data_IF_313581963143
#
_entry.id   IF_313581963143
#
_cell.length_a   1.000
_cell.length_b   1.000
_cell.length_c   1.000
_cell.angle_alpha   90.00
_cell.angle_beta   90.00
_cell.angle_gamma   90.00
#
_symmetry.space_group_name_H-M   'P 1'
#
loop_
_entity.id
_entity.type
_entity.pdbx_description
1 polymer ?
#
# COMPACT_ATOMS: atom_id res chain seq x y z
N UNK A 1 -44.08 -31.31 33.60
CA UNK A 1 -42.56 -29.96 33.03
C UNK A 1 -43.39 -29.21 32.79
N UNK A 2 -43.86 -27.91 33.92
CA UNK A 2 -44.51 -26.18 33.79
C UNK A 2 -43.23 -25.69 33.51
N UNK A 3 -43.21 -24.82 31.85
CA UNK A 3 -42.67 -23.73 31.86
C UNK A 3 -42.56 -22.75 33.19
N UNK A 4 -41.46 -22.44 33.10
CA UNK A 4 -40.72 -21.19 34.02
C UNK A 4 -41.40 -20.09 33.64
N UNK A 5 -42.37 -19.30 33.82
CA UNK A 5 -42.86 -18.22 33.76
C UNK A 5 -42.12 -16.92 34.24
N UNK A 6 -40.73 -16.76 33.36
CA UNK A 6 -39.72 -15.21 33.96
C UNK A 6 -40.62 -13.89 34.28
N UNK A 7 -40.59 -13.83 35.32
CA UNK A 7 -41.24 -12.26 35.47
C UNK A 7 -40.86 -11.18 33.95
N UNK A 8 -41.27 -10.56 33.84
CA UNK A 8 -41.07 -9.73 32.67
C UNK A 8 -39.83 -8.72 33.10
N UNK A 9 -39.68 -8.74 34.45
CA UNK A 9 -38.48 -7.99 34.88
C UNK A 9 -36.91 -8.85 34.60
N UNK A 10 -36.96 -10.24 34.78
CA UNK A 10 -36.11 -10.70 34.98
C UNK A 10 -35.81 -10.96 32.96
N UNK A 11 -36.43 -11.42 32.23
CA UNK A 11 -37.03 -11.57 30.87
C UNK A 11 -36.14 -9.81 30.25
N UNK A 12 -36.35 -8.81 30.71
CA UNK A 12 -35.40 -7.99 30.56
C UNK A 12 -34.21 -7.42 30.87
N UNK A 13 -33.40 -7.95 32.16
CA UNK A 13 -32.35 -8.25 32.27
C UNK A 13 -31.86 -8.98 31.81
N UNK A 14 -32.19 -10.28 31.54
CA UNK A 14 -31.15 -11.41 30.30
C UNK A 14 -31.61 -10.79 29.44
N UNK A 15 -32.15 -9.59 28.43
CA UNK A 15 -32.47 -9.60 27.44
C UNK A 15 -31.01 -8.24 26.96
N UNK A 16 -30.97 -7.68 28.07
CA UNK A 16 -29.57 -6.52 28.14
C UNK A 16 -28.52 -7.26 27.79
N UNK A 17 -28.02 -8.25 28.86
CA UNK A 17 -27.13 -8.93 29.14
C UNK A 17 -26.96 -9.90 27.78
N UNK A 18 -27.88 -10.53 27.14
CA UNK A 18 -27.44 -11.15 26.04
C UNK A 18 -27.01 -10.02 24.92
N UNK A 19 -27.19 -8.72 25.22
CA UNK A 19 -27.09 -7.73 24.30
C UNK A 19 -25.53 -7.19 24.23
N UNK A 20 -25.58 -7.14 25.40
CA UNK A 20 -24.00 -6.91 25.84
C UNK A 20 -22.41 -7.66 25.26
N UNK A 21 -23.38 -9.13 25.70
CA UNK A 21 -22.36 -10.05 24.80
C UNK A 21 -22.46 -9.96 23.55
N UNK A 22 -23.37 -9.89 22.60
CA UNK A 22 -23.31 -9.54 21.32
C UNK A 22 -22.29 -8.13 20.88
N UNK A 23 -22.67 -7.32 21.88
CA UNK A 23 -21.60 -6.11 21.43
C UNK A 23 -20.19 -6.25 22.02
N UNK A 24 -19.83 -7.22 23.08
CA UNK A 24 -18.99 -7.40 23.10
C UNK A 24 -17.95 -8.38 22.05
N UNK A 25 -18.62 -9.29 21.70
CA UNK A 25 -18.69 -10.58 20.37
C UNK A 25 -18.13 -9.42 19.31
N UNK A 26 -18.72 -8.22 19.10
CA UNK A 26 -18.68 -7.76 17.63
C UNK A 26 -16.70 -6.89 17.64
N UNK A 27 -16.26 -6.58 18.76
CA UNK A 27 -15.03 -6.24 19.46
C UNK A 27 -13.87 -7.31 18.91
N UNK A 28 -14.36 -8.40 19.53
CA UNK A 28 -13.24 -9.94 19.10
C UNK A 28 -13.47 -10.01 17.48
N UNK A 29 -14.87 -9.88 16.89
CA UNK A 29 -14.80 -9.90 15.48
C UNK A 29 -14.11 -9.58 14.86
N UNK A 30 -13.36 -7.93 15.58
CA UNK A 30 -12.95 -7.04 14.70
C UNK A 30 -11.70 -7.41 13.70
N UNK A 31 -11.12 -7.26 12.62
CA UNK A 31 -10.32 -7.47 12.32
C UNK A 31 -9.32 -6.49 11.37
N UNK A 32 -8.33 -6.62 11.51
CA UNK A 32 -7.81 -5.24 10.72
C UNK A 32 -8.35 -5.02 8.99
N UNK A 33 -8.45 -3.45 8.75
CA UNK A 33 -9.43 -3.47 7.41
C UNK A 33 -8.95 -4.20 6.21
N UNK A 34 -7.18 -4.52 6.37
CA UNK A 34 -6.69 -5.08 5.08
C UNK A 34 -6.44 -6.41 4.98
N UNK A 35 -7.30 -7.14 6.34
CA UNK A 35 -7.59 -8.61 6.67
C UNK A 35 -8.62 -9.04 5.12
N UNK A 36 -9.59 -8.34 4.96
CA UNK A 36 -10.51 -8.29 4.05
C UNK A 36 -10.16 -7.87 2.54
N UNK A 37 -8.56 -7.66 2.19
CA UNK A 37 -8.68 -6.78 0.69
C UNK A 37 -8.21 -8.55 -0.05
N UNK A 38 -8.85 -8.40 -1.38
CA UNK A 38 -8.37 -9.59 -2.21
C UNK A 38 -6.58 -9.98 -1.95
N UNK A 39 -6.40 -11.12 -2.28
CA UNK A 39 -4.64 -11.54 -2.16
C UNK A 39 -4.72 -10.84 -3.77
N UNK A 40 -2.87 -10.38 -3.32
CA UNK A 40 -2.56 -9.90 -4.59
C UNK A 40 -1.46 -11.32 -5.32
N UNK A 41 -1.83 -11.15 -6.84
CA UNK A 41 -0.89 -12.25 -7.49
C UNK A 41 -0.10 -11.25 -8.46
N UNK A 42 1.11 -11.90 -7.84
CA UNK A 42 2.17 -11.85 -8.16
C UNK A 42 2.72 -11.52 -9.64
N UNK A 43 2.47 -12.63 -10.06
CA UNK A 43 2.84 -12.91 -11.47
C UNK A 43 1.92 -12.22 -12.32
N UNK A 44 0.45 -11.90 -12.09
CA UNK A 44 -0.46 -10.74 -13.03
C UNK A 44 -0.14 -9.58 -12.74
N UNK A 45 0.30 -9.44 -11.16
CA UNK A 45 0.52 -7.94 -10.94
C UNK A 45 1.93 -7.45 -11.66
N UNK A 46 2.81 -8.36 -11.01
CA UNK A 46 4.37 -7.89 -12.03
C UNK A 46 4.20 -7.84 -13.27
N UNK A 47 3.24 -8.76 -14.16
CA UNK A 47 3.12 -8.49 -15.65
C UNK A 47 2.42 -7.46 -16.01
N UNK A 48 1.30 -7.16 -15.45
CA UNK A 48 0.61 -5.65 -15.65
C UNK A 48 1.26 -4.65 -15.87
N UNK A 49 2.37 -3.99 -14.55
CA UNK A 49 3.39 -3.70 -14.24
C UNK A 49 4.34 -3.23 -15.56
N UNK A 50 4.52 -4.24 -15.64
CA UNK A 50 5.95 -4.42 -16.81
C UNK A 50 5.33 -3.74 -18.26
N UNK A 51 3.81 -4.16 -18.52
CA UNK A 51 3.04 -4.13 -19.79
C UNK A 51 2.64 -2.70 -19.24
N UNK A 52 2.22 -1.94 -18.48
CA UNK A 52 2.84 -0.37 -18.10
C UNK A 52 3.82 0.30 -18.02
N UNK A 53 4.61 -0.15 -18.04
CA UNK A 53 6.12 0.44 -18.41
C UNK A 53 6.78 0.35 -19.81
N UNK A 54 6.59 -0.49 -20.52
CA UNK A 54 7.20 -0.60 -21.63
C UNK A 54 6.90 0.11 -22.45
N UNK A 55 6.57 1.32 -22.99
CA UNK A 55 6.54 2.64 -23.54
C UNK A 55 7.59 3.58 -23.00
N UNK A 56 7.64 3.39 -21.59
CA UNK A 56 8.48 4.57 -21.08
C UNK A 56 9.98 3.83 -21.22
N UNK A 57 9.87 2.67 -21.18
CA UNK A 57 11.36 1.96 -21.22
C UNK A 57 12.07 2.67 -23.08
N UNK A 58 10.54 2.20 -23.84
CA UNK A 58 10.88 2.74 -25.01
C UNK A 58 11.90 4.04 -25.39
N UNK A 59 10.89 4.90 -24.75
CA UNK A 59 11.28 6.74 -25.24
C UNK A 59 12.38 6.58 -24.00
N UNK A 60 12.87 5.77 -22.74
CA UNK A 60 13.88 6.00 -22.46
C UNK A 60 15.38 5.52 -23.68
N UNK A 61 15.11 4.40 -24.03
CA UNK A 61 16.09 3.61 -25.28
C UNK A 61 16.36 4.91 -26.28
N UNK A 62 15.30 5.37 -26.82
CA UNK A 62 15.16 6.36 -27.92
C UNK A 62 16.12 7.34 -27.54
N UNK A 63 16.06 7.96 -26.21
CA UNK A 63 16.32 9.09 -25.88
C UNK A 63 17.73 9.13 -25.44
N UNK A 64 18.14 8.04 -24.95
CA UNK A 64 19.56 7.46 -24.67
C UNK A 64 20.41 7.46 -25.88
N UNK A 65 19.80 6.89 -27.01
CA UNK A 65 20.58 6.57 -28.29
C UNK A 65 20.88 8.11 -28.68
N UNK A 66 20.14 8.81 -28.95
CA UNK A 66 20.29 10.27 -29.70
C UNK A 66 21.36 11.14 -28.67
N UNK A 67 21.33 10.96 -27.32
CA UNK A 67 22.41 11.18 -26.51
C UNK A 67 23.87 10.69 -27.02
N UNK A 68 23.75 9.35 -26.57
CA UNK A 68 24.60 8.82 -26.71
C UNK A 68 26.07 8.72 -28.48
N UNK A 69 24.73 8.64 -29.55
CA UNK A 69 25.41 9.00 -30.94
C UNK A 69 25.77 10.60 -30.82
N UNK A 70 25.12 11.88 -30.20
CA UNK A 70 25.88 13.37 -30.28
C UNK A 70 26.82 13.44 -29.23
N UNK A 71 27.71 12.05 -28.23
CA UNK A 71 28.59 12.24 -27.48
C UNK A 71 29.41 11.84 -28.07
N UNK A 72 29.17 10.61 -29.04
CA UNK A 72 30.34 10.00 -29.62
C UNK A 72 30.66 11.07 -30.70
N UNK A 73 30.11 11.63 -31.59
CA UNK A 73 30.15 12.85 -32.45
C UNK A 73 31.28 13.84 -32.40
N UNK A 74 30.64 14.45 -30.67
CA UNK A 74 31.41 15.28 -30.58
C UNK A 74 33.27 15.19 -30.40
N UNK A 75 32.99 13.50 -29.31
CA UNK A 75 34.71 13.05 -28.86
C UNK A 75 35.16 13.06 -30.41
N UNK A 76 34.77 12.69 -31.36
CA UNK A 76 35.59 12.40 -32.84
C UNK A 76 36.16 13.67 -33.15
N UNK A 77 35.30 14.51 -33.33
CA UNK A 77 35.46 15.94 -33.48
C UNK A 77 36.44 16.89 -32.46
N UNK A 78 36.30 16.44 -31.49
CA UNK A 78 37.44 17.24 -30.24
C UNK A 78 38.84 16.17 -30.32
N UNK A 79 38.93 15.50 -30.56
CA UNK A 79 39.99 14.45 -31.04
C UNK A 79 40.52 14.96 -32.22
N UNK A 80 40.14 15.19 -33.40
CA UNK A 80 40.25 15.65 -34.70
C UNK A 80 40.64 17.02 -34.97
N UNK A 81 41.92 17.79 -34.92
CA UNK A 81 43.18 18.83 -35.26
C UNK A 81 42.18 19.85 -36.20
N UNK A 82 41.59 19.27 -37.44
CA UNK A 82 41.27 19.85 -38.37
C UNK A 82 39.76 20.24 -38.00
N UNK A 83 38.90 19.24 -37.36
CA UNK A 83 37.44 19.50 -36.92
C UNK A 83 37.85 20.45 -35.87
N UNK A 84 38.32 20.83 -34.88
CA UNK A 84 38.99 21.93 -33.96
C UNK A 84 38.87 23.44 -34.40
N UNK A 85 39.50 23.64 -35.28
CA UNK A 85 40.26 24.69 -36.55
C UNK A 85 38.60 25.43 -36.93
N UNK A 86 37.81 23.98 -37.55
CA UNK A 86 36.83 25.01 -38.31
C UNK A 86 35.91 25.27 -37.35
N UNK A 87 35.66 24.91 -36.20
CA UNK A 87 34.54 25.37 -35.25
C UNK A 87 33.74 24.10 -35.16
N UNK A 88 33.58 22.99 -35.71
CA UNK A 88 32.52 22.54 -35.60
C UNK A 88 32.90 21.37 -34.03
N UNK A 89 33.50 20.89 -33.22
CA UNK A 89 33.69 20.75 -32.00
C UNK A 89 32.72 21.52 -31.25
N UNK A 90 32.84 22.90 -31.86
CA UNK A 90 31.98 23.44 -30.87
C UNK A 90 30.40 23.67 -30.88
N UNK A 91 30.01 23.52 -32.26
CA UNK A 91 29.02 23.34 -32.74
C UNK A 91 28.35 22.02 -32.26
N UNK A 92 29.25 20.91 -31.70
CA UNK A 92 28.49 19.56 -31.60
C UNK A 92 28.87 19.56 -30.55
N UNK A 93 29.21 20.43 -29.23
CA UNK A 93 28.83 20.71 -27.84
C UNK A 93 27.86 21.04 -27.51
N UNK A 94 27.15 21.90 -28.14
CA UNK A 94 25.79 22.29 -27.87
C UNK A 94 24.67 21.48 -28.43
N UNK A 95 24.87 20.56 -29.30
CA UNK A 95 23.85 19.72 -29.43
C UNK A 95 24.47 18.66 -28.57
N UNK A 96 25.09 18.29 -27.84
CA UNK A 96 25.59 16.90 -27.40
C UNK A 96 24.86 17.90 -25.88
N UNK A 97 25.20 18.97 -25.16
CA UNK A 97 24.56 19.39 -24.31
C UNK A 97 23.18 19.54 -23.86
N UNK A 98 22.85 19.97 -25.08
CA UNK A 98 21.12 19.50 -25.28
C UNK A 98 20.78 18.26 -25.19
N UNK A 99 20.86 17.38 -26.35
CA UNK A 99 20.91 16.36 -25.89
C UNK A 99 21.03 15.55 -24.54
N UNK A 100 22.09 16.02 -23.80
CA UNK A 100 21.89 15.20 -22.43
C UNK A 100 21.06 16.01 -21.45
N UNK A 101 20.45 16.81 -21.87
CA UNK A 101 19.45 17.40 -20.96
C UNK A 101 18.37 16.88 -21.54
N UNK A 102 17.53 16.79 -22.62
CA UNK A 102 16.57 16.22 -22.84
C UNK A 102 16.81 14.96 -22.51
N UNK A 103 17.85 13.89 -22.39
CA UNK A 103 17.90 12.47 -21.74
C UNK A 103 17.45 12.15 -20.33
N UNK A 104 18.40 13.62 -19.62
CA UNK A 104 17.72 13.81 -17.81
C UNK A 104 16.64 13.83 -17.75
N UNK A 105 15.56 14.50 -18.30
CA UNK A 105 14.26 15.16 -18.53
C UNK A 105 13.71 13.92 -18.83
N UNK A 106 13.65 12.93 -19.77
CA UNK A 106 13.08 11.74 -20.28
C UNK A 106 13.01 10.67 -18.86
N UNK A 107 14.10 10.93 -18.39
CA UNK A 107 14.34 9.68 -17.07
C UNK A 107 13.78 10.12 -15.86
N UNK A 108 14.21 11.62 -16.06
CA UNK A 108 12.89 11.91 -14.56
C UNK A 108 11.47 11.53 -15.20
N UNK A 109 10.99 11.79 -16.04
CA UNK A 109 9.75 11.24 -15.95
C UNK A 109 9.27 9.92 -16.38
N UNK A 110 10.57 9.37 -16.79
CA UNK A 110 10.49 7.51 -16.80
C UNK A 110 10.23 6.90 -15.38
N UNK A 111 11.31 7.14 -14.40
CA UNK A 111 11.08 7.17 -12.86
C UNK A 111 9.76 7.50 -12.66
N UNK A 112 9.44 8.77 -12.20
CA UNK A 112 8.10 9.43 -12.32
C UNK A 112 6.96 8.47 -12.49
N UNK A 113 6.98 7.60 -13.67
CA UNK A 113 5.89 6.86 -14.32
C UNK A 113 5.80 5.45 -13.49
N UNK A 114 7.73 4.93 -13.57
CA UNK A 114 7.93 3.94 -12.63
C UNK A 114 7.20 3.72 -11.63
N UNK A 115 7.79 4.93 -10.60
CA UNK A 115 6.94 5.13 -9.16
C UNK A 115 5.73 5.19 -8.63
N UNK A 116 5.10 6.01 -10.63
CA UNK A 116 3.19 6.09 -9.79
C UNK A 116 2.72 4.73 -10.43
N UNK A 117 3.47 3.37 -11.45
CA UNK A 117 2.65 2.77 -11.87
C UNK A 117 2.62 1.50 -10.50
N UNK A 118 3.48 1.72 -9.94
CA UNK A 118 3.78 0.32 -8.56
C UNK A 118 3.35 1.13 -7.35
N UNK A 119 2.64 2.36 -7.44
CA UNK A 119 1.80 2.61 -6.13
C UNK A 119 2.68 3.48 -5.21
N UNK A 120 4.19 3.68 -5.43
CA UNK A 120 5.17 5.08 -4.57
C UNK A 120 4.77 6.07 -4.61
N UNK A 121 4.31 6.74 -5.76
CA UNK A 121 3.77 7.79 -6.28
C UNK A 121 2.48 7.80 -6.66
N UNK A 122 1.50 8.95 -5.80
CA UNK A 122 -0.06 9.15 -6.05
C UNK A 122 -0.52 9.62 -7.39
N UNK A 123 0.64 10.55 -7.70
CA UNK A 123 0.74 11.73 -8.41
C UNK A 123 1.63 10.94 -10.12
N UNK A 124 0.63 11.33 -11.75
CA UNK A 124 1.14 11.06 -12.58
C UNK A 124 2.20 11.53 -12.95
N UNK A 125 3.09 11.19 -13.73
CA UNK A 125 4.52 11.49 -14.19
C UNK A 125 4.17 13.10 -14.70
N UNK A 126 4.61 14.41 -14.43
CA UNK A 126 4.86 15.48 -15.46
C UNK A 126 5.49 15.22 -16.54
N UNK A 127 4.81 15.46 -17.47
CA UNK A 127 5.00 16.04 -18.80
C UNK A 127 7.16 16.22 -19.07
N UNK A 128 7.16 15.20 -20.02
CA UNK A 128 8.55 15.98 -20.93
C UNK A 128 8.68 17.51 -20.95
N UNK A 129 9.16 18.12 -20.28
CA UNK A 129 9.27 19.59 -20.43
C UNK A 129 9.90 19.66 -22.28
N UNK A 130 9.28 20.56 -22.62
CA UNK A 130 10.04 21.04 -24.33
C UNK A 130 11.15 22.02 -24.40
N UNK A 131 10.95 22.64 -23.47
CA UNK A 131 12.13 24.01 -23.70
C UNK A 131 13.02 23.56 -22.49
N UNK A 132 14.25 23.25 -22.38
CA UNK A 132 15.21 23.27 -21.42
C UNK A 132 16.34 24.19 -21.43
N UNK A 133 16.58 24.48 -20.10
CA UNK A 133 18.05 25.60 -20.16
C UNK A 133 19.01 24.82 -19.03
N UNK A 134 20.04 25.57 -19.36
CA UNK A 134 21.47 24.91 -18.88
C UNK A 134 20.97 25.02 -17.16
N UNK A 135 20.18 26.10 -16.65
CA UNK A 135 20.24 26.14 -15.83
C UNK A 135 19.29 25.27 -15.14
N UNK A 136 18.22 23.91 -16.20
CA UNK A 136 17.58 23.20 -15.25
C UNK A 136 18.87 21.53 -14.85
N UNK A 137 19.91 21.93 -15.61
CA UNK A 137 21.11 20.69 -15.25
C UNK A 137 21.30 20.45 -13.76
N UNK A 138 21.59 21.05 -12.75
CA UNK A 138 21.80 20.58 -11.42
C UNK A 138 21.00 20.25 -10.55
N UNK A 139 19.68 20.33 -10.57
CA UNK A 139 18.09 19.87 -10.42
C UNK A 139 18.17 18.31 -11.18
N UNK A 140 17.98 17.96 -12.62
CA UNK A 140 18.29 17.14 -13.42
C UNK A 140 19.03 16.19 -12.73
N UNK A 141 20.48 16.27 -12.72
CA UNK A 141 21.85 15.68 -12.55
C UNK A 141 21.38 14.85 -10.97
N UNK A 142 20.77 16.20 -9.64
CA UNK A 142 20.34 15.62 -8.25
C UNK A 142 19.54 14.67 -8.69
N UNK A 143 18.39 14.75 -9.04
CA UNK A 143 17.56 13.73 -9.42
C UNK A 143 17.77 12.46 -9.67
N UNK A 144 18.44 12.91 -10.99
CA UNK A 144 19.53 10.98 -11.58
C UNK A 144 20.00 10.55 -10.32
N UNK A 145 20.89 11.35 -9.46
CA UNK A 145 21.39 10.74 -8.36
C UNK A 145 20.71 9.71 -7.59
N UNK A 146 19.78 10.81 -7.02
CA UNK A 146 18.38 10.02 -6.40
C UNK A 146 18.16 8.80 -6.40
N UNK A 147 18.13 8.40 -7.70
CA UNK A 147 17.27 7.50 -8.56
C UNK A 147 18.34 6.67 -9.32
N UNK A 148 18.99 6.53 -8.69
CA UNK A 148 20.09 5.57 -9.59
C UNK A 148 19.58 4.46 -9.95
N UNK A 149 19.49 3.76 -8.68
CA UNK A 149 18.26 2.24 -8.71
C UNK A 149 17.32 2.07 -9.60
N UNK A 150 16.34 3.26 -9.63
CA UNK A 150 15.17 3.14 -10.39
C UNK A 150 15.53 3.10 -11.97
N UNK A 151 16.73 4.00 -12.42
CA UNK A 151 16.89 4.53 -13.45
C UNK A 151 17.61 3.27 -14.12
N UNK A 152 18.65 2.48 -13.14
CA UNK A 152 18.87 0.93 -13.37
C UNK A 152 18.37 -0.01 -13.81
N UNK A 153 17.28 0.26 -13.30
CA UNK A 153 16.24 -0.89 -13.93
C UNK A 153 15.54 -0.51 -14.94
N UNK A 154 15.41 0.56 -14.80
CA UNK A 154 14.29 1.35 -16.25
C UNK A 154 15.02 0.75 -17.15
N UNK A 155 16.23 1.06 -17.36
CA UNK A 155 17.37 0.65 -18.41
C UNK A 155 17.61 -0.69 -19.11
N UNK A 156 17.58 -1.93 -18.35
CA UNK A 156 17.88 -2.87 -18.44
C UNK A 156 16.23 -3.93 -17.90
N UNK A 157 15.90 -4.41 -19.07
CA UNK A 157 14.80 -5.11 -18.53
C UNK A 157 14.89 -6.29 -17.40
N UNK A 158 15.82 -6.90 -17.71
CA UNK A 158 16.54 -8.12 -16.40
C UNK A 158 16.31 -7.36 -14.96
N UNK A 159 17.05 -6.57 -14.85
CA UNK A 159 16.92 -5.65 -13.69
C UNK A 159 15.43 -5.11 -13.38
N UNK A 160 14.85 -4.14 -14.14
CA UNK A 160 13.57 -4.26 -14.36
C UNK A 160 12.63 -4.94 -13.35
N UNK A 161 12.53 -6.32 -13.95
CA UNK A 161 11.77 -7.83 -13.51
C UNK A 161 12.15 -7.61 -12.24
N UNK A 162 13.34 -7.86 -11.38
CA UNK A 162 14.05 -7.97 -10.44
C UNK A 162 13.61 -6.78 -9.35
N UNK A 163 13.85 -5.65 -9.92
CA UNK A 163 13.13 -4.66 -9.19
C UNK A 163 11.70 -4.84 -8.73
N UNK A 164 10.83 -4.81 -9.72
CA UNK A 164 9.53 -5.11 -9.74
C UNK A 164 8.89 -6.65 -8.94
N UNK A 165 9.90 -7.34 -8.50
CA UNK A 165 9.46 -8.40 -8.27
C UNK A 165 9.71 -7.69 -6.49
N UNK A 166 11.00 -7.53 -6.19
CA UNK A 166 11.01 -6.57 -4.67
C UNK A 166 10.20 -6.17 -4.45
N UNK A 167 9.99 -5.07 -5.02
CA UNK A 167 8.83 -4.26 -4.70
C UNK A 167 6.90 -4.87 -4.76
N UNK A 168 6.84 -5.22 -5.70
CA UNK A 168 5.62 -6.16 -5.14
C UNK A 168 5.96 -7.05 -3.28
N UNK A 169 6.94 -7.82 -3.01
CA UNK A 169 7.46 -8.79 -1.85
C UNK A 169 7.38 -7.18 -0.71
N UNK A 170 8.00 -6.21 -1.10
CA UNK A 170 7.59 -5.05 0.08
C UNK A 170 6.47 -4.86 0.36
N UNK A 171 5.55 -4.85 -0.63
CA UNK A 171 4.31 -4.27 -0.05
C UNK A 171 3.08 -5.34 0.49
N UNK A 172 3.42 -6.54 -0.27
CA UNK A 172 2.90 -7.72 0.42
C UNK A 172 3.32 -7.96 1.73
N UNK A 173 4.40 -7.35 2.57
CA UNK A 173 4.99 -7.08 3.67
C UNK A 173 4.69 -6.33 4.45
N UNK A 174 4.45 -5.41 3.90
CA UNK A 174 4.07 -3.93 4.57
C UNK A 174 2.18 -3.69 4.86
N UNK A 175 1.78 -4.66 3.98
CA UNK A 175 0.33 -5.04 4.14
C UNK A 175 0.21 -5.79 5.84
N UNK A 176 1.03 -7.08 5.87
CA UNK A 176 1.62 -7.97 6.57
C UNK A 176 1.61 -7.22 7.96
N UNK A 177 2.69 -6.08 7.70
CA UNK A 177 3.08 -5.76 9.16
C UNK A 177 1.89 -4.57 9.61
N UNK A 178 1.30 -3.96 8.98
CA UNK A 178 0.08 -3.35 9.46
C UNK A 178 -0.96 -4.33 10.13
N UNK A 179 -1.25 -5.48 9.57
CA UNK A 179 -2.23 -5.62 10.01
C UNK A 179 -1.85 -6.48 11.59
N UNK A 180 -0.57 -7.37 11.39
CA UNK A 180 0.04 -7.54 12.85
C UNK A 180 0.16 -6.02 13.77
N UNK A 181 0.28 -5.12 13.89
CA UNK A 181 0.49 -3.76 14.08
C UNK A 181 -0.97 -3.42 14.58
N UNK A 182 -2.32 -3.46 14.11
CA UNK A 182 -3.27 -3.39 14.31
C UNK A 182 -3.71 -4.55 15.11
N UNK A 183 -3.55 -5.72 15.10
CA UNK A 183 -3.93 -6.63 16.33
C UNK A 183 -3.04 -6.72 17.25
N UNK A 184 -1.93 -6.49 17.69
CA UNK A 184 -1.32 -6.12 18.57
C UNK A 184 -1.83 -4.79 19.53
N UNK A 185 -2.31 -3.70 18.32
CA UNK A 185 -2.78 -2.54 18.94
C UNK A 185 -4.42 -2.58 19.54
N UNK A 186 -5.35 -3.75 18.89
CA UNK A 186 -6.52 -4.25 19.91
C UNK A 186 -6.27 -5.61 20.82
N UNK A 187 -5.03 -6.23 20.88
CA UNK A 187 -5.28 -6.77 21.82
C UNK A 187 -5.91 -6.71 23.64
N UNK A 188 -5.11 -5.78 23.84
CA UNK A 188 -5.92 -5.55 25.05
C UNK A 188 -7.18 -5.59 25.23
N UNK A 189 -8.12 -4.75 24.32
CA UNK A 189 -9.28 -4.59 24.21
C UNK A 189 -10.16 -5.79 24.12
N UNK A 190 -9.15 -7.08 23.06
CA UNK A 190 -10.28 -7.69 22.86
C UNK A 190 -10.27 -9.22 24.22
N UNK A 191 -8.81 -8.75 24.41
CA UNK A 191 -8.77 -9.26 26.25
C UNK A 191 -9.68 -9.24 26.76
N UNK A 192 -9.61 -7.63 27.14
CA UNK A 192 -11.34 -7.21 28.33
C UNK A 192 -12.27 -7.94 27.66
N UNK A 193 -12.75 -7.48 26.19
CA UNK A 193 -14.26 -8.09 25.95
C UNK A 193 -14.25 -9.93 26.08
N UNK A 194 -13.25 -10.49 25.86
CA UNK A 194 -13.58 -12.11 26.69
C UNK A 194 -13.59 -11.75 28.24
N UNK A 195 -12.78 -10.68 29.22
CA UNK A 195 -12.97 -11.33 30.23
C UNK A 195 -14.72 -10.74 30.93
N UNK A 196 -15.21 -9.60 29.51
CA UNK A 196 -16.30 -9.08 30.15
C UNK A 196 -17.47 -9.93 29.69
N UNK A 197 -17.12 -10.73 28.36
CA UNK A 197 -18.41 -11.91 28.36
C UNK A 197 -18.59 -13.14 28.79
N UNK A 198 -17.15 -13.57 29.57
CA UNK A 198 -16.72 -14.69 30.64
C UNK A 198 -17.93 -13.83 31.79
N UNK A 199 -17.98 -12.86 32.53
CA UNK A 199 -18.22 -12.42 33.56
C UNK A 199 -19.93 -12.05 33.14
N UNK A 200 -20.67 -11.52 31.72
CA UNK A 200 -21.96 -11.56 32.04
C UNK A 200 -22.56 -12.78 31.34
N UNK A 201 -21.65 -13.66 30.76
CA UNK A 201 -22.61 -15.00 31.12
C UNK A 201 -22.35 -16.03 32.40
N UNK A 202 -21.29 -15.53 33.29
CA UNK A 202 -21.78 -15.95 34.70
C UNK A 202 -23.00 -15.26 35.45
N UNK A 203 -22.69 -14.04 35.00
CA UNK A 203 -24.30 -13.41 35.80
C UNK A 203 -25.59 -14.21 35.04
N UNK A 204 -25.95 -14.63 33.49
CA UNK A 204 -26.82 -15.40 33.08
C UNK A 204 -27.34 -16.88 33.23
N UNK A 205 -26.29 -17.16 34.21
CA UNK A 205 -26.17 -18.49 34.46
C UNK A 205 -26.83 -18.70 35.92
N UNK A 206 -26.15 -17.30 36.86
CA UNK A 206 -26.75 -17.37 38.36
C UNK A 206 -28.14 -16.89 38.04
N UNK A 207 -28.67 -16.25 37.23
CA UNK A 207 -29.54 -15.91 37.29
C UNK A 207 -30.73 -16.84 36.97
N UNK A 208 -30.61 -17.71 36.01
CA UNK A 208 -31.08 -18.94 35.90
C UNK A 208 -31.37 -19.85 36.81
N UNK A 209 -30.00 -20.20 37.85
CA UNK A 209 -30.13 -20.85 39.05
C UNK A 209 -31.41 -20.62 40.08
N UNK A 210 -31.27 -18.98 39.67
CA UNK A 210 -32.05 -18.40 41.08
C UNK A 210 -33.68 -18.61 40.80
N UNK A 211 -33.63 -18.34 39.60
CA UNK A 211 -35.43 -18.25 39.24
C UNK A 211 -35.56 -19.66 39.28
N UNK A 212 -34.67 -21.21 38.82
CA UNK A 212 -35.01 -22.41 39.45
C UNK A 212 -35.15 -22.79 40.90
N UNK A 213 -34.56 -22.30 41.53
CA UNK A 213 -34.70 -22.44 43.07
C UNK A 213 -35.30 -21.20 43.70
N UNK A 214 -36.28 -20.65 43.23
CA UNK A 214 -37.47 -20.18 43.74
C UNK A 214 -38.71 -20.73 44.04
N UNK A 215 -39.13 -21.44 45.51
CA UNK A 215 -40.36 -21.94 45.79
C UNK A 215 -41.66 -21.45 45.17
N UNK A 216 -42.36 -21.88 44.38
CA UNK A 216 -43.87 -21.63 44.26
C UNK A 216 -44.75 -21.01 45.04
N UNK A 217 -45.43 -19.72 44.84
CA UNK A 217 -46.09 -18.85 45.48
C UNK A 217 -46.73 -19.95 46.53
N UNK A 218 -47.10 -20.07 47.51
CA UNK A 218 -48.10 -21.37 48.11
C UNK A 218 -49.25 -20.92 48.30
N UNK A 219 -50.53 -21.38 46.98
CA UNK A 219 -51.74 -21.56 46.99
C UNK A 219 -52.19 -21.38 48.58
N UNK A 220 -52.93 -20.64 49.56
CA UNK A 220 -53.56 -20.32 50.58
C UNK A 220 -55.05 -20.83 49.97
N UNK A 221 -55.33 -21.73 51.22
CA UNK A 221 -57.02 -22.09 50.79
C UNK A 221 -58.17 -21.11 50.92
N UNK A 222 -58.81 -20.62 49.88
CA UNK A 222 -59.68 -19.75 50.65
C UNK A 222 -60.86 -20.51 50.95
N UNK A 223 -60.82 -20.86 52.39
CA UNK A 223 -62.14 -20.95 53.17
C UNK A 223 -63.08 -19.79 53.13
N UNK A 224 -64.19 -20.43 52.18
CA UNK A 224 -65.66 -19.83 52.50
C UNK A 224 -65.90 -20.53 53.45
N UNK A 225 -67.08 -19.26 54.23
CA UNK A 225 -67.64 -19.92 55.45
C UNK A 225 -69.47 -19.49 55.11
#
# INVERSE_FOLDING_TARGET
MYPLILSAEEARICHRIRRAILNQQAILDQKAPETGWAPLDRETTVAKWRESLTPYQKQLHSSFTRYNHAKKEWKQATESQWQRMTGRAGKLEKIYQRLLLAFLEVLRFVVQALLHVVGLRSTPPEPVRPVLTENDRPALEDFHKRHDAEFTAMADQEKLEVWLSYRFDRLVQARQERIQQWDKAHRPEKEQAKQEISRLRSKLVILKEVTRNMPAPSSQPVIEH
#
